data_IF_115832713994
#
_entry.id   IF_115832713994
#
_cell.length_a   1.000
_cell.length_b   1.000
_cell.length_c   1.000
_cell.angle_alpha   90.00
_cell.angle_beta   90.00
_cell.angle_gamma   90.00
#
_symmetry.space_group_name_H-M   'P 1'
#
loop_
_entity.id
_entity.type
_entity.pdbx_description
1 polymer ?
#
# COMPACT_ATOMS: atom_id res chain seq x y z
N UNK A 1 10.30 43.70 9.14
CA UNK A 1 8.60 42.86 8.41
C UNK A 1 9.42 42.46 6.88
N UNK A 2 10.64 42.96 6.54
CA UNK A 2 10.68 42.87 4.99
C UNK A 2 11.93 41.68 4.65
N UNK A 3 12.84 41.64 5.79
CA UNK A 3 13.55 40.97 6.15
C UNK A 3 13.22 39.01 6.34
N UNK A 4 11.84 39.42 6.83
CA UNK A 4 11.07 37.99 6.76
C UNK A 4 10.40 37.66 5.85
N UNK A 5 10.19 38.48 5.29
CA UNK A 5 9.88 37.83 3.48
C UNK A 5 10.61 37.35 2.43
N UNK A 6 12.15 38.17 2.56
CA UNK A 6 13.26 37.26 1.95
C UNK A 6 13.86 36.07 2.66
N UNK A 7 14.20 36.20 3.75
CA UNK A 7 14.74 35.55 4.53
C UNK A 7 13.79 33.49 4.29
N UNK A 8 14.50 32.62 3.38
CA UNK A 8 14.33 31.26 3.21
C UNK A 8 13.83 31.10 4.64
N UNK A 9 13.05 30.51 4.75
CA UNK A 9 12.60 29.98 6.32
C UNK A 9 13.70 28.66 6.52
N UNK A 10 14.65 27.94 7.02
CA UNK A 10 14.88 27.21 7.54
C UNK A 10 13.49 26.12 6.91
N UNK A 11 13.94 24.86 6.64
CA UNK A 11 12.89 23.43 6.21
C UNK A 11 12.80 23.00 7.82
N UNK A 12 12.48 23.77 8.56
CA UNK A 12 11.47 23.46 9.68
C UNK A 12 10.50 23.13 9.57
N UNK A 13 9.96 21.54 9.98
CA UNK A 13 8.72 21.21 10.00
C UNK A 13 7.80 22.33 11.00
N UNK A 14 6.68 22.75 10.83
CA UNK A 14 5.86 23.36 11.07
C UNK A 14 5.11 22.59 11.85
N UNK A 15 4.79 22.34 13.09
CA UNK A 15 4.05 21.36 13.57
C UNK A 15 2.80 22.25 14.55
N UNK A 16 1.37 21.37 14.04
CA UNK A 16 -0.01 22.26 14.72
C UNK A 16 -0.21 20.71 15.85
N UNK A 17 -0.32 20.99 16.90
CA UNK A 17 -0.58 19.91 17.53
C UNK A 17 -1.69 19.81 19.14
N UNK A 18 -2.27 21.51 18.96
CA UNK A 18 -3.17 21.67 20.07
C UNK A 18 -3.73 23.42 19.87
N UNK A 19 -3.92 23.57 20.37
CA UNK A 19 -5.28 25.23 19.87
C UNK A 19 -3.92 26.41 19.96
N UNK A 20 -3.23 26.37 20.97
CA UNK A 20 -2.30 27.52 20.80
C UNK A 20 -1.30 27.51 19.50
N UNK A 21 -1.47 26.41 18.79
CA UNK A 21 -0.27 25.93 17.52
C UNK A 21 -1.36 26.69 16.36
N UNK A 22 -2.92 26.35 16.47
CA UNK A 22 -3.92 26.90 15.47
C UNK A 22 -3.57 28.73 15.47
N UNK A 23 -3.61 28.88 16.73
CA UNK A 23 -3.69 30.40 16.56
C UNK A 23 -1.95 30.73 16.25
N UNK A 24 -1.07 30.24 16.50
CA UNK A 24 -0.20 30.26 15.87
C UNK A 24 0.34 30.58 14.49
N UNK A 25 -0.54 29.52 13.58
CA UNK A 25 -0.56 29.19 12.40
C UNK A 25 -1.20 30.55 11.71
N UNK A 26 -2.41 31.54 12.25
CA UNK A 26 -3.00 32.07 11.80
C UNK A 26 -2.00 33.53 11.25
N UNK A 27 -0.90 33.45 12.53
CA UNK A 27 -0.02 34.80 12.87
C UNK A 27 0.96 33.89 11.73
N UNK A 28 1.57 32.93 11.59
CA UNK A 28 2.45 32.34 10.66
C UNK A 28 2.21 32.65 9.45
N UNK A 29 0.76 32.60 8.94
CA UNK A 29 0.39 32.65 7.38
C UNK A 29 0.99 33.88 6.94
N UNK A 30 0.50 35.17 8.11
CA UNK A 30 0.66 36.37 7.99
C UNK A 30 2.33 36.95 7.41
N UNK A 31 3.14 35.91 8.54
CA UNK A 31 4.72 36.62 9.07
C UNK A 31 5.58 35.85 7.89
N UNK A 32 5.04 34.51 7.65
CA UNK A 32 5.71 33.61 6.41
C UNK A 32 5.07 33.30 5.29
N UNK A 33 4.94 34.24 4.33
CA UNK A 33 4.34 33.58 3.21
C UNK A 33 4.48 32.47 2.69
N UNK A 34 6.05 32.10 2.75
CA UNK A 34 6.66 31.29 2.33
C UNK A 34 7.02 29.96 2.45
N UNK A 35 5.92 29.83 3.30
CA UNK A 35 6.21 28.06 4.39
C UNK A 35 5.46 27.09 3.40
N UNK A 36 6.76 26.25 3.26
CA UNK A 36 6.46 25.60 2.48
C UNK A 36 6.35 24.06 2.97
N UNK A 37 6.23 23.67 3.99
CA UNK A 37 5.88 22.46 5.36
C UNK A 37 5.31 22.36 6.55
N UNK A 38 4.16 21.39 6.04
CA UNK A 38 3.20 21.99 8.08
C UNK A 38 2.53 20.29 8.37
N UNK A 39 2.83 20.10 9.07
CA UNK A 39 2.19 18.71 9.93
C UNK A 39 1.29 19.03 11.00
N UNK A 40 0.27 18.57 11.00
CA UNK A 40 -0.93 18.77 11.85
C UNK A 40 -1.34 17.38 12.63
N UNK A 41 -1.17 17.72 14.15
CA UNK A 41 -1.34 15.96 14.78
C UNK A 41 -2.56 16.67 16.03
N UNK A 42 -3.54 15.53 15.81
CA UNK A 42 -4.70 15.53 16.76
C UNK A 42 -5.22 17.09 17.18
N UNK A 43 -5.39 18.13 16.34
CA UNK A 43 -6.14 19.53 17.17
C UNK A 43 -7.46 18.80 17.60
N UNK A 44 -7.83 19.85 18.31
CA UNK A 44 -9.06 19.66 19.40
C UNK A 44 -10.37 20.99 18.65
N UNK A 45 -10.07 21.89 17.70
CA UNK A 45 -10.13 22.87 17.06
C UNK A 45 -10.06 23.19 15.59
N UNK A 46 -11.25 22.34 14.75
CA UNK A 46 -11.08 22.04 13.09
C UNK A 46 -11.76 23.35 12.67
N UNK A 47 -12.70 23.83 12.58
CA UNK A 47 -12.98 25.38 11.72
C UNK A 47 -11.86 26.12 11.80
N UNK A 48 -11.80 26.52 12.47
CA UNK A 48 -10.36 27.19 12.67
C UNK A 48 -8.85 26.79 11.51
N UNK A 49 -8.73 25.53 11.36
CA UNK A 49 -7.70 25.00 10.83
C UNK A 49 -7.87 25.56 9.11
N UNK A 50 -9.17 25.29 8.99
CA UNK A 50 -9.24 25.39 7.43
C UNK A 50 -8.96 26.18 6.66
N UNK A 51 -9.48 27.39 7.63
CA UNK A 51 -9.54 28.64 7.24
C UNK A 51 -8.30 29.39 6.78
N UNK A 52 -7.19 28.78 7.57
CA UNK A 52 -5.59 29.23 7.79
C UNK A 52 -4.84 28.25 7.07
N UNK A 53 -5.41 27.51 7.08
CA UNK A 53 -4.18 26.29 5.91
C UNK A 53 -4.48 26.94 4.28
N UNK A 54 -5.73 27.46 3.75
CA UNK A 54 -5.26 28.13 2.57
C UNK A 54 -4.46 29.46 2.29
N UNK A 55 -4.04 29.85 3.42
CA UNK A 55 -3.11 30.92 3.41
C UNK A 55 -1.93 30.62 2.77
N UNK A 56 -0.83 29.14 2.91
CA UNK A 56 -0.38 29.04 2.46
C UNK A 56 -0.16 28.25 1.26
N UNK A 57 0.10 29.36 0.10
CA UNK A 57 -0.03 29.29 -1.61
C UNK A 57 0.64 28.28 -1.46
N UNK A 58 2.66 28.28 -0.98
CA UNK A 58 3.52 28.01 -1.43
C UNK A 58 3.86 26.67 -0.77
N UNK A 59 3.11 25.60 -0.22
CA UNK A 59 3.34 24.68 0.48
C UNK A 59 3.34 23.48 -0.41
N UNK A 60 3.91 22.41 -0.03
CA UNK A 60 4.89 21.74 -0.71
C UNK A 60 4.96 20.38 0.17
N UNK A 61 4.71 20.21 1.26
CA UNK A 61 4.28 19.25 2.22
C UNK A 61 3.63 19.22 3.52
N UNK A 62 2.00 18.74 3.07
CA UNK A 62 1.06 18.58 4.23
C UNK A 62 1.06 17.18 5.08
N UNK A 63 1.54 16.90 6.13
CA UNK A 63 0.92 15.47 7.13
C UNK A 63 0.00 15.98 7.71
N UNK A 64 -1.22 15.43 7.61
CA UNK A 64 -2.27 15.78 8.48
C UNK A 64 -2.77 14.21 9.35
N UNK A 65 -2.68 14.33 10.65
CA UNK A 65 -2.46 13.33 11.78
C UNK A 65 -3.62 12.83 12.59
N UNK A 66 -4.38 12.28 12.57
CA UNK A 66 -4.96 11.48 13.76
C UNK A 66 -6.20 12.61 14.60
N UNK A 67 -6.81 13.32 12.81
CA UNK A 67 -7.73 14.17 13.00
C UNK A 67 -9.32 13.48 13.18
N UNK A 68 -9.50 12.24 14.33
CA UNK A 68 -10.78 11.50 14.30
C UNK A 68 -11.74 12.44 14.20
N UNK A 69 -12.49 11.95 13.32
CA UNK A 69 -14.17 11.98 12.70
C UNK A 69 -14.60 14.09 12.86
N UNK A 70 -13.93 14.80 13.15
CA UNK A 70 -14.16 16.48 13.54
C UNK A 70 -13.71 17.31 12.20
N UNK A 71 -12.73 16.75 11.37
CA UNK A 71 -12.29 17.65 9.97
C UNK A 71 -12.98 17.23 9.40
N UNK A 72 -14.17 16.53 8.63
CA UNK A 72 -14.70 16.58 7.44
C UNK A 72 -13.67 16.63 6.43
N UNK A 73 -12.45 15.89 6.40
CA UNK A 73 -11.75 17.10 5.42
C UNK A 73 -12.31 15.95 3.65
N UNK A 74 -12.32 17.00 3.18
CA UNK A 74 -13.04 16.92 1.64
C UNK A 74 -11.77 17.14 0.68
N UNK A 75 -11.08 15.82 0.38
CA UNK A 75 -9.74 16.07 -0.85
C UNK A 75 -10.58 17.07 -2.27
N UNK A 76 -11.10 17.55 -2.53
CA UNK A 76 -11.66 18.25 -3.34
C UNK A 76 -11.08 19.72 -2.92
N UNK A 77 -11.48 19.94 -1.61
CA UNK A 77 -11.51 21.56 -1.30
C UNK A 77 -10.19 21.50 -0.24
N UNK A 78 -9.49 20.24 -0.25
CA UNK A 78 -8.42 20.76 0.42
C UNK A 78 -7.79 20.79 -0.57
N UNK A 79 -7.48 20.56 -1.79
CA UNK A 79 -6.21 20.63 -3.11
C UNK A 79 -6.79 21.80 -3.77
N UNK A 80 -8.15 22.65 -3.61
CA UNK A 80 -8.23 23.84 -4.27
C UNK A 80 -7.17 24.86 -4.10
N UNK A 81 -7.10 24.79 -2.80
CA UNK A 81 -6.01 25.67 -2.62
C UNK A 81 -4.74 25.92 -2.28
N UNK A 82 -4.31 24.21 -2.48
CA UNK A 82 -2.67 23.90 -2.22
C UNK A 82 -2.23 23.40 -3.51
N UNK A 83 -2.16 24.12 -4.78
CA UNK A 83 -2.00 23.26 -6.20
C UNK A 83 -0.30 23.27 -6.60
N UNK A 84 0.32 23.55 -5.38
CA UNK A 84 1.88 23.33 -5.22
C UNK A 84 2.32 22.20 -4.85
N UNK A 85 1.47 21.29 -3.92
CA UNK A 85 1.70 19.94 -2.86
C UNK A 85 2.68 19.05 -4.04
N UNK A 86 3.28 18.98 -2.99
CA UNK A 86 5.05 17.71 -3.55
C UNK A 86 4.16 16.28 -2.56
N UNK A 87 3.90 16.88 -1.45
CA UNK A 87 3.66 15.52 -0.48
C UNK A 87 2.57 15.73 -0.04
N UNK A 88 1.70 15.08 -0.07
CA UNK A 88 0.15 14.74 1.06
C UNK A 88 0.20 13.27 1.47
N UNK A 89 0.03 13.24 3.15
CA UNK A 89 -0.53 12.80 3.96
C UNK A 89 -0.95 12.57 4.84
N UNK A 90 -2.47 12.08 4.64
CA UNK A 90 -3.75 11.58 5.58
C UNK A 90 -3.90 10.57 6.29
N UNK A 91 -3.02 10.39 7.67
CA UNK A 91 -2.58 9.21 8.18
C UNK A 91 -4.01 9.71 9.84
N UNK A 92 -4.59 8.31 9.93
CA UNK A 92 -5.54 8.00 10.61
C UNK A 92 -6.41 8.77 10.54
N UNK A 93 -7.08 9.24 9.94
CA UNK A 93 -7.92 10.17 9.48
C UNK A 93 -9.24 9.96 9.08
N UNK A 94 -10.42 9.05 9.64
CA UNK A 94 -11.48 8.06 9.39
C UNK A 94 -12.73 9.03 9.22
N UNK A 95 -12.54 10.48 9.06
CA UNK A 95 -13.39 10.93 8.53
C UNK A 95 -13.14 11.87 6.74
N UNK A 96 -12.15 11.86 6.12
CA UNK A 96 -11.46 12.16 5.05
C UNK A 96 -12.50 11.62 3.97
N UNK A 97 -13.10 12.46 3.35
CA UNK A 97 -13.97 11.54 1.79
C UNK A 97 -13.51 12.77 0.94
N UNK A 98 -14.55 12.75 -0.15
CA UNK A 98 -14.15 13.10 -1.56
C UNK A 98 -13.30 12.04 -2.47
N UNK A 99 -12.96 12.21 -3.69
CA UNK A 99 -12.88 11.66 -5.17
C UNK A 99 -11.32 11.96 -5.52
N UNK A 100 -10.49 11.09 -5.21
CA UNK A 100 -8.74 10.67 -5.76
C UNK A 100 -8.61 11.51 -7.01
N UNK A 101 -9.65 11.66 -8.16
CA UNK A 101 -9.55 11.88 -9.16
C UNK A 101 -9.54 13.62 -8.86
N UNK A 102 -9.77 14.24 -7.95
CA UNK A 102 -9.71 15.65 -7.99
C UNK A 102 -8.02 15.94 -7.61
N UNK A 103 -7.63 15.08 -7.11
CA UNK A 103 -6.17 15.11 -7.20
C UNK A 103 -5.37 15.78 -8.71
N UNK A 104 -6.40 15.34 -9.79
CA UNK A 104 -5.80 15.94 -10.73
C UNK A 104 -5.07 17.55 -11.02
N UNK A 105 -5.82 18.66 -9.93
CA UNK A 105 -5.08 19.69 -10.03
C UNK A 105 -3.69 19.55 -9.29
N UNK A 106 -2.91 18.88 -9.14
CA UNK A 106 -1.89 18.44 -8.52
C UNK A 106 -0.89 17.25 -9.47
N UNK A 107 -1.60 17.13 -10.32
CA UNK A 107 -0.72 16.20 -11.38
C UNK A 107 0.83 16.62 -11.86
N UNK A 108 1.06 17.58 -11.98
CA UNK A 108 2.62 17.90 -12.44
C UNK A 108 3.66 18.10 -11.04
N UNK A 109 2.86 18.42 -9.95
CA UNK A 109 3.49 18.19 -8.47
C UNK A 109 3.85 17.15 -7.55
N UNK A 110 2.47 16.81 -8.02
CA UNK A 110 2.46 15.36 -6.42
C UNK A 110 3.22 14.58 -6.48
N UNK A 111 4.24 14.31 -5.56
CA UNK A 111 5.69 13.01 -5.33
C UNK A 111 4.89 12.29 -4.80
N UNK A 112 4.53 12.08 -3.61
CA UNK A 112 4.11 11.34 -2.85
C UNK A 112 2.11 11.79 -2.42
N UNK A 113 1.25 10.63 -2.33
CA UNK A 113 0.21 11.21 -1.98
C UNK A 113 0.22 9.67 -0.93
N UNK A 114 -0.40 9.81 0.59
CA UNK A 114 -0.51 9.11 1.08
C UNK A 114 -1.71 9.37 1.84
N UNK A 115 -2.91 8.44 2.15
CA UNK A 115 -3.90 8.18 3.04
C UNK A 115 -3.68 7.02 3.41
N UNK A 116 -3.76 6.76 4.51
CA UNK A 116 -3.60 5.74 5.80
C UNK A 116 -4.66 5.69 6.68
N UNK A 117 -5.51 4.80 7.10
CA UNK A 117 -5.53 4.46 8.67
C UNK A 117 -4.92 3.14 9.04
N UNK A 118 -3.86 3.36 10.31
CA UNK A 118 -3.43 2.43 10.88
C UNK A 118 -3.99 2.33 12.18
N UNK A 119 -5.14 1.56 12.41
CA UNK A 119 -5.37 1.47 13.54
C UNK A 119 -4.55 1.33 14.46
N UNK A 120 -4.60 1.98 15.51
CA UNK A 120 -3.69 1.93 16.58
C UNK A 120 -4.09 0.30 17.48
N UNK A 121 -2.61 -0.43 17.47
CA UNK A 121 -3.18 -1.78 17.60
C UNK A 121 -4.43 -1.36 18.78
N UNK A 122 -5.85 -2.23 18.97
CA UNK A 122 -6.55 -2.29 20.09
C UNK A 122 -5.39 -3.26 21.42
N UNK A 123 -5.73 -2.63 22.62
CA UNK A 123 -4.26 -2.86 23.33
C UNK A 123 -4.62 -4.58 23.86
N UNK A 124 -4.42 -5.52 22.75
CA UNK A 124 -4.23 -6.71 22.84
C UNK A 124 -2.95 -7.37 23.82
N UNK A 125 -3.59 -7.69 25.03
CA UNK A 125 -2.70 -7.68 26.14
C UNK A 125 -1.57 -9.04 26.11
N UNK A 126 -1.51 -9.93 24.78
CA UNK A 126 -1.03 -10.80 24.77
C UNK A 126 -0.08 -10.74 23.02
N UNK A 127 0.54 -10.88 22.89
CA UNK A 127 1.29 -11.27 21.79
C UNK A 127 1.12 -11.81 20.54
N UNK A 128 0.38 -13.34 20.78
CA UNK A 128 0.17 -13.88 19.93
C UNK A 128 -1.09 -13.76 19.20
N UNK A 129 -1.54 -12.93 19.21
CA UNK A 129 -2.68 -11.98 18.10
C UNK A 129 -2.48 -11.43 17.61
N UNK A 130 -1.19 -10.83 16.75
CA UNK A 130 -0.53 -9.98 16.03
C UNK A 130 -0.73 -11.10 14.59
N UNK A 131 -1.00 -12.40 14.53
CA UNK A 131 -1.74 -12.91 13.23
C UNK A 131 -2.59 -12.89 12.94
N UNK A 132 -3.87 -12.69 13.98
CA UNK A 132 -5.14 -12.43 13.48
C UNK A 132 -5.48 -10.82 12.80
N UNK A 133 -4.48 -10.01 13.56
CA UNK A 133 -4.37 -8.90 12.83
C UNK A 133 -4.16 -8.29 11.39
N UNK A 134 -3.01 -9.13 10.90
CA UNK A 134 -3.16 -9.00 9.55
C UNK A 134 -3.57 -9.32 8.70
N UNK A 135 -4.82 -10.79 9.32
CA UNK A 135 -6.04 -11.26 8.74
C UNK A 135 -7.26 -10.06 8.78
N UNK A 136 -7.38 -9.26 10.07
CA UNK A 136 -8.49 -8.24 9.65
C UNK A 136 -8.15 -7.19 9.01
N UNK A 137 -9.28 -7.79 8.06
CA UNK A 137 -9.29 -6.73 7.13
C UNK A 137 -9.77 -5.44 7.29
N UNK A 138 -8.68 -4.13 6.76
CA UNK A 138 -9.33 -3.27 7.60
C UNK A 138 -10.41 -2.98 6.54
N UNK A 139 -11.40 -3.07 8.01
CA UNK A 139 -12.88 -1.98 7.33
C UNK A 139 -12.68 -0.23 6.42
N UNK A 140 -13.06 0.01 5.11
CA UNK A 140 -12.54 0.47 5.09
C UNK A 140 -12.98 2.46 5.44
N UNK A 141 -12.42 2.61 5.95
CA UNK A 141 -12.32 3.95 7.81
C UNK A 141 -12.47 5.22 7.16
N UNK A 142 -12.16 5.59 5.48
CA UNK A 142 -12.64 6.58 5.24
C UNK A 142 -13.33 6.37 4.05
N UNK A 143 -13.82 7.42 3.66
CA UNK A 143 -15.37 7.82 2.89
C UNK A 143 -14.54 8.34 1.37
N UNK A 144 -12.97 8.10 1.00
CA UNK A 144 -12.23 8.13 -0.30
C UNK A 144 -12.31 7.43 -1.13
N UNK A 145 -12.94 7.94 -2.45
CA UNK A 145 -13.78 7.15 -3.48
C UNK A 145 -12.74 7.38 -4.78
N UNK A 146 -12.78 6.82 -5.80
CA UNK A 146 -12.32 6.47 -6.97
C UNK A 146 -11.55 5.28 -7.46
N UNK A 147 -10.98 5.83 -8.79
CA UNK A 147 -10.65 4.65 -9.46
C UNK A 147 -8.69 4.80 -9.18
N UNK A 148 -8.10 4.19 -8.31
CA UNK A 148 -6.37 4.26 -8.40
C UNK A 148 -5.53 4.85 -9.84
N UNK A 149 -6.28 4.28 -11.05
CA UNK A 149 -5.56 4.41 -12.37
C UNK A 149 -5.99 5.87 -13.20
N UNK A 150 -7.03 6.70 -12.19
CA UNK A 150 -7.02 7.74 -12.71
C UNK A 150 -5.83 8.71 -12.08
N UNK A 151 -4.45 7.86 -11.27
CA UNK A 151 -3.77 8.55 -10.90
C UNK A 151 -2.74 8.20 -11.93
N UNK A 152 -2.26 6.98 -12.94
CA UNK A 152 -1.83 6.90 -13.83
C UNK A 152 -0.69 7.15 -14.45
N UNK A 153 -1.19 8.67 -14.37
CA UNK A 153 -0.24 9.67 -15.95
C UNK A 153 0.43 10.52 -15.39
N UNK A 154 0.58 10.52 -13.52
CA UNK A 154 1.39 11.65 -12.89
C UNK A 154 2.90 11.06 -12.57
N UNK A 155 3.49 12.48 -13.52
CA UNK A 155 4.64 11.98 -13.76
C UNK A 155 5.39 11.98 -13.22
N UNK A 156 5.42 13.01 -11.13
CA UNK A 156 6.54 12.70 -10.28
C UNK A 156 5.94 11.96 -9.09
N UNK A 157 4.59 11.35 -9.25
CA UNK A 157 4.20 10.00 -8.46
C UNK A 157 5.18 9.15 -7.92
N UNK A 158 5.89 9.05 -7.07
CA UNK A 158 6.61 8.23 -6.51
C UNK A 158 5.95 7.24 -5.25
N UNK A 159 5.38 7.52 -4.68
CA UNK A 159 4.76 7.00 -3.46
C UNK A 159 3.02 7.54 -3.55
N UNK A 160 2.38 6.37 -3.68
CA UNK A 160 1.06 6.27 -3.23
C UNK A 160 0.73 4.92 -2.46
N UNK A 161 0.08 5.40 -1.66
CA UNK A 161 -0.44 4.69 -0.53
C UNK A 161 -1.92 5.17 -0.16
N UNK A 162 -2.68 4.42 -0.40
CA UNK A 162 -4.51 3.95 -0.52
C UNK A 162 -5.16 3.37 0.80
N UNK A 163 -4.16 2.69 1.62
CA UNK A 163 -4.85 1.46 2.47
C UNK A 163 -6.15 2.40 3.54
N UNK A 164 -7.42 1.44 3.53
CA UNK A 164 -8.68 1.91 4.32
C UNK A 164 -9.53 2.88 3.78
N UNK A 165 -9.30 3.23 1.89
CA UNK A 165 -10.26 3.91 1.43
C UNK A 165 -10.89 3.22 0.91
N UNK A 166 -11.94 3.27 0.13
CA UNK A 166 -12.97 2.62 -1.04
C UNK A 166 -12.61 3.08 -2.37
N UNK A 167 -11.24 3.17 -2.64
CA UNK A 167 -10.66 3.43 -3.91
C UNK A 167 -10.67 1.86 -4.42
N UNK A 168 -11.12 1.81 -5.80
CA UNK A 168 -11.49 0.77 -6.63
C UNK A 168 -10.07 0.45 -7.79
N UNK A 169 -10.41 -0.31 -8.66
CA UNK A 169 -9.53 -0.65 -9.57
C UNK A 169 -8.65 -2.13 -10.14
N UNK A 170 -7.97 -2.44 -11.01
CA UNK A 170 -7.62 -3.47 -11.06
C UNK A 170 -5.98 -3.13 -11.42
N UNK A 171 -4.88 -3.75 -10.80
CA UNK A 171 -3.68 -3.65 -10.82
C UNK A 171 -3.35 -4.13 -12.23
N UNK A 172 -3.99 -4.96 -13.10
CA UNK A 172 -4.08 -5.31 -14.25
C UNK A 172 -3.93 -4.72 -15.60
N UNK A 173 -4.76 -3.71 -14.95
CA UNK A 173 -4.65 -2.60 -15.72
C UNK A 173 -3.73 -1.65 -16.32
N UNK A 174 -2.61 -1.48 -15.32
CA UNK A 174 -1.34 -1.21 -15.64
C UNK A 174 -0.95 -1.43 -16.52
N UNK A 175 -0.81 -0.50 -17.54
CA UNK A 175 0.33 -0.69 -18.67
C UNK A 175 2.05 -0.26 -18.18
N UNK A 176 2.20 -0.54 -19.45
CA UNK A 176 3.82 0.09 -19.66
C UNK A 176 4.38 1.63 -19.60
N UNK A 177 3.29 2.52 -19.68
CA UNK A 177 3.30 3.87 -19.73
C UNK A 177 2.35 4.33 -18.52
N UNK A 178 1.77 3.93 -17.69
CA UNK A 178 1.42 4.28 -15.89
C UNK A 178 2.85 4.15 -15.23
N UNK A 179 2.30 5.68 -13.81
CA UNK A 179 3.03 5.14 -12.93
C UNK A 179 4.93 5.50 -13.40
N UNK A 180 5.10 5.82 -14.45
CA UNK A 180 6.42 5.74 -14.81
C UNK A 180 7.59 5.99 -13.81
N UNK A 181 7.25 6.63 -12.60
CA UNK A 181 8.47 7.12 -11.36
C UNK A 181 7.49 6.92 -10.35
N UNK A 182 7.05 5.81 -10.21
CA UNK A 182 6.56 4.81 -9.09
C UNK A 182 7.52 4.00 -7.99
N UNK A 183 7.52 4.30 -7.32
CA UNK A 183 8.84 3.07 -6.21
C UNK A 183 7.55 2.39 -5.35
N UNK A 184 6.84 2.99 -4.49
CA UNK A 184 6.17 2.72 -3.76
C UNK A 184 4.56 2.95 -3.73
N UNK A 185 4.11 1.10 -3.77
CA UNK A 185 2.57 1.08 -4.09
C UNK A 185 2.08 0.35 -3.32
N UNK A 186 0.68 1.12 -2.35
CA UNK A 186 -0.07 0.41 -1.31
C UNK A 186 -1.75 0.83 -1.83
N UNK A 187 -1.89 -0.83 -1.87
CA UNK A 187 -3.77 -0.38 -2.80
C UNK A 187 -4.56 -0.84 -1.31
N UNK A 188 -5.88 -0.59 -1.61
CA UNK A 188 -7.07 -1.00 -0.71
C UNK A 188 -7.60 -2.59 -0.69
N UNK A 189 -8.08 -3.03 0.13
CA UNK A 189 -8.48 -4.77 -0.37
C UNK A 189 -9.52 -4.85 -1.81
N UNK A 190 -10.30 -3.65 -1.76
CA UNK A 190 -11.29 -3.25 -3.15
C UNK A 190 -10.48 -3.01 -4.10
N UNK A 191 -9.34 -2.98 -4.48
CA UNK A 191 -8.74 -2.82 -5.61
C UNK A 191 -8.48 -4.42 -6.09
N UNK A 192 -8.37 -4.95 -7.07
CA UNK A 192 -8.11 -6.23 -7.40
C UNK A 192 -6.36 -6.19 -7.27
N UNK A 193 -5.84 -6.65 -6.47
CA UNK A 193 -4.65 -7.08 -6.61
C UNK A 193 -3.94 -5.98 -5.16
N UNK A 194 -4.82 -5.44 -4.31
CA UNK A 194 -4.56 -4.55 -3.45
C UNK A 194 -3.98 -5.48 -2.01
N UNK A 195 -3.86 -4.98 -1.27
CA UNK A 195 -3.22 -5.83 -0.06
C UNK A 195 -4.86 -5.68 0.90
N UNK A 196 -4.51 -7.47 1.24
CA UNK A 196 -5.69 -8.36 1.75
C UNK A 196 -6.65 -8.41 1.27
N UNK A 197 -6.78 -8.42 -0.91
CA UNK A 197 -7.75 -8.81 -1.53
C UNK A 197 -7.69 -10.09 -1.68
N UNK A 198 -9.39 -10.53 -2.12
CA UNK A 198 -9.62 -11.60 -2.26
C UNK A 198 -9.59 -12.16 -3.80
N UNK A 199 -9.17 -13.01 -4.55
CA UNK A 199 -9.24 -13.70 -5.48
C UNK A 199 -10.76 -14.31 -5.44
N UNK A 200 -11.39 -14.43 -6.69
CA UNK A 200 -12.12 -15.28 -7.07
C UNK A 200 -12.02 -16.30 -7.39
N UNK A 201 -11.56 -16.40 -8.15
CA UNK A 201 -10.33 -17.57 -8.99
C UNK A 201 -9.24 -17.89 -9.12
N UNK A 202 -8.83 -19.06 -8.82
CA UNK A 202 -7.25 -19.81 -8.97
C UNK A 202 -7.01 -18.86 -10.65
N UNK A 203 -7.46 -18.92 -11.54
CA UNK A 203 -7.00 -18.68 -12.82
C UNK A 203 -6.74 -16.84 -12.61
N UNK A 204 -7.55 -16.24 -12.08
CA UNK A 204 -7.01 -14.85 -11.83
C UNK A 204 -5.58 -14.16 -11.02
N UNK A 205 -5.23 -14.79 -10.87
CA UNK A 205 -3.73 -14.87 -9.98
C UNK A 205 -2.79 -14.31 -11.01
N UNK A 206 -2.10 -15.63 -12.16
CA UNK A 206 -1.10 -15.24 -12.97
C UNK A 206 -1.25 -13.92 -13.39
N UNK A 207 -2.23 -13.33 -14.17
CA UNK A 207 -2.47 -11.94 -14.70
C UNK A 207 -1.95 -10.79 -13.42
N UNK A 208 -2.39 -10.85 -12.68
CA UNK A 208 -2.34 -10.11 -11.48
C UNK A 208 -0.70 -10.15 -10.94
N UNK A 209 -0.46 -10.91 -11.31
CA UNK A 209 1.75 -11.17 -10.70
C UNK A 209 2.30 -11.00 -11.74
N UNK A 210 1.40 -10.96 -13.27
CA UNK A 210 2.39 -10.75 -14.37
C UNK A 210 2.45 -8.97 -14.12
N UNK A 211 1.67 -8.10 -13.58
CA UNK A 211 1.60 -7.04 -13.50
C UNK A 211 2.29 -6.52 -12.49
N UNK A 212 2.25 -6.96 -11.37
CA UNK A 212 3.38 -6.70 -10.17
C UNK A 212 4.85 -7.22 -10.33
N UNK A 213 5.20 -8.24 -11.42
CA UNK A 213 6.20 -8.36 -11.76
C UNK A 213 6.83 -7.45 -12.67
N UNK A 214 6.20 -6.51 -13.62
CA UNK A 214 6.34 -5.54 -14.65
C UNK A 214 6.49 -4.36 -13.49
N UNK A 215 6.12 -3.96 -12.89
CA UNK A 215 5.98 -3.07 -11.99
C UNK A 215 7.44 -3.12 -11.21
N UNK A 216 7.74 -4.20 -10.65
CA UNK A 216 9.07 -4.50 -10.14
C UNK A 216 10.52 -4.52 -10.89
N UNK A 217 10.40 -4.84 -11.84
CA UNK A 217 11.11 -4.41 -13.32
C UNK A 217 11.67 -2.67 -13.53
N UNK A 218 10.80 -2.14 -12.90
CA UNK A 218 10.98 -0.84 -12.90
C UNK A 218 12.30 -0.16 -11.66
N UNK A 219 12.94 0.61 -12.30
CA UNK A 219 13.89 0.64 -11.14
C UNK A 219 13.47 1.40 -9.97
N UNK A 220 13.61 0.77 -8.75
CA UNK A 220 13.93 1.17 -7.27
C UNK A 220 12.17 0.80 -7.16
N UNK A 221 11.36 0.16 -7.65
CA UNK A 221 10.01 -0.08 -7.56
C UNK A 221 9.99 -1.34 -5.84
N UNK A 222 9.62 -0.82 -5.02
CA UNK A 222 9.19 -1.61 -3.69
C UNK A 222 8.25 -1.53 -3.50
N UNK A 223 7.49 -3.33 -4.25
CA UNK A 223 6.43 -3.79 -3.19
C UNK A 223 6.26 -3.59 -1.96
N UNK A 224 5.47 -3.38 -1.46
CA UNK A 224 5.21 -2.85 0.09
C UNK A 224 4.57 -4.95 0.20
N UNK A 225 5.16 -5.34 0.74
CA UNK A 225 5.22 -6.82 0.71
C UNK A 225 3.62 -7.28 0.89
N UNK A 226 3.04 -7.69 0.02
CA UNK A 226 1.80 -8.18 -0.50
C UNK A 226 1.46 -9.07 -0.01
N UNK A 227 1.14 -9.20 1.97
CA UNK A 227 0.46 -9.75 2.92
C UNK A 227 -0.96 -9.88 3.07
N UNK A 228 -1.23 -11.17 2.61
CA UNK A 228 -2.87 -11.68 2.48
C UNK A 228 -3.69 -11.45 1.23
N UNK A 229 -2.87 -11.90 0.09
CA UNK A 229 -3.63 -12.18 -0.69
C UNK A 229 -3.94 -13.33 -0.52
N UNK A 230 -5.83 -13.85 -0.67
CA UNK A 230 -6.09 -15.25 -0.95
C UNK A 230 -6.90 -15.36 -1.60
N UNK A 231 -7.49 -16.93 -1.99
CA UNK A 231 -8.77 -16.96 -1.99
C UNK A 231 -10.21 -16.70 -1.80
N UNK A 232 -10.73 -15.91 -2.00
CA UNK A 232 -11.94 -16.02 -1.39
C UNK A 232 -12.70 -17.14 -0.77
N UNK A 233 -13.30 -17.08 0.59
CA UNK A 233 -13.76 -18.66 0.92
C UNK A 233 -15.11 -18.47 0.06
N UNK A 234 -15.86 -18.07 -0.55
CA UNK A 234 -17.08 -17.96 -1.10
C UNK A 234 -16.26 -18.13 -2.70
N UNK A 235 -15.50 -18.26 -3.11
CA UNK A 235 -14.90 -19.01 -4.70
C UNK A 235 -15.24 -20.51 -4.78
N UNK A 236 -15.84 -20.27 -5.99
CA UNK A 236 -16.29 -21.95 -6.76
C UNK A 236 -14.85 -22.75 -6.81
N UNK A 237 -13.86 -22.02 -6.42
CA UNK A 237 -12.72 -23.06 -6.60
C UNK A 237 -12.12 -23.14 -4.82
N UNK A 238 -12.27 -22.55 -4.08
CA UNK A 238 -12.53 -22.97 -2.25
C UNK A 238 -12.89 -24.06 -2.18
N UNK A 239 -11.98 -24.61 -1.43
CA UNK A 239 -12.50 -25.88 -0.21
C UNK A 239 -11.99 -25.76 1.27
N UNK A 240 -12.61 -26.29 2.27
CA UNK A 240 -12.35 -26.62 3.54
C UNK A 240 -10.68 -26.55 3.59
N UNK A 241 -9.85 -25.94 4.27
CA UNK A 241 -8.34 -26.13 4.70
C UNK A 241 -7.38 -25.90 3.44
N UNK A 242 -7.66 -25.12 2.54
CA UNK A 242 -7.24 -25.36 0.76
C UNK A 242 -6.06 -24.88 1.12
N UNK A 243 -4.94 -24.96 0.51
CA UNK A 243 -3.77 -23.68 0.45
C UNK A 243 -3.94 -22.28 -0.35
N UNK A 244 -5.18 -21.83 -0.14
CA UNK A 244 -5.40 -20.54 -0.63
C UNK A 244 -4.59 -19.69 -0.88
N UNK A 245 -3.76 -19.14 0.33
CA UNK A 245 -2.76 -17.77 0.73
C UNK A 245 -1.64 -17.76 -0.47
N UNK A 246 -1.57 -16.97 -0.98
CA UNK A 246 -0.52 -16.31 -2.10
C UNK A 246 0.76 -15.79 -1.33
N UNK A 247 2.20 -16.32 -1.60
CA UNK A 247 3.15 -15.66 -1.45
C UNK A 247 4.21 -15.33 -2.65
N UNK A 248 4.74 -14.21 -2.59
CA UNK A 248 5.75 -13.88 -3.47
C UNK A 248 6.96 -14.18 -2.87
N UNK A 249 7.93 -14.86 -3.68
CA UNK A 249 8.73 -15.53 -3.91
C UNK A 249 9.81 -14.54 -4.78
N UNK A 250 11.63 -14.62 -3.52
CA UNK A 250 12.35 -13.85 -4.27
C UNK A 250 13.17 -14.82 -3.76
N UNK A 251 14.06 -15.38 -4.57
CA UNK A 251 15.21 -16.26 -4.33
C UNK A 251 16.72 -16.05 -5.50
N UNK A 252 17.57 -15.26 -4.60
CA UNK A 252 18.68 -14.03 -5.14
C UNK A 252 18.00 -13.19 -6.37
N UNK A 253 18.63 -13.45 -7.33
CA UNK A 253 17.70 -11.99 -8.06
C UNK A 253 16.66 -12.16 -8.76
N UNK A 254 16.12 -14.14 -8.98
CA UNK A 254 14.80 -14.12 -9.00
C UNK A 254 13.65 -13.95 -8.10
N UNK A 255 12.77 -13.84 -8.73
CA UNK A 255 11.28 -13.84 -8.48
C UNK A 255 10.44 -14.51 -8.92
N UNK A 256 9.40 -14.70 -8.03
CA UNK A 256 8.10 -15.37 -8.73
C UNK A 256 7.32 -15.47 -7.40
N UNK A 257 5.86 -16.23 -7.45
CA UNK A 257 4.88 -16.63 -6.25
C UNK A 257 4.29 -18.23 -6.54
N UNK A 258 3.79 -18.08 -5.41
CA UNK A 258 3.48 -19.44 -5.10
C UNK A 258 1.64 -19.81 -4.54
N UNK A 259 0.97 -20.59 -4.34
CA UNK A 259 0.09 -20.66 -3.37
C UNK A 259 1.08 -21.48 -2.24
N UNK A 260 0.74 -21.16 -1.22
CA UNK A 260 1.28 -21.35 0.03
C UNK A 260 1.27 -23.31 -0.25
N UNK A 261 2.52 -23.93 0.04
CA UNK A 261 2.48 -25.59 -0.33
C UNK A 261 2.81 -26.15 -1.33
N UNK A 262 2.57 -25.01 -2.30
CA UNK A 262 2.68 -25.34 -3.79
C UNK A 262 3.86 -25.21 -4.58
N UNK A 263 4.27 -25.76 -5.83
CA UNK A 263 5.70 -25.17 -6.37
C UNK A 263 5.55 -23.61 -6.78
N UNK A 264 6.65 -23.26 -7.08
CA UNK A 264 6.79 -21.51 -7.47
C UNK A 264 6.79 -21.07 -9.02
N UNK A 265 5.47 -20.56 -9.01
CA UNK A 265 5.78 -19.62 -10.95
C UNK A 265 6.93 -19.08 -11.02
N UNK A 266 7.81 -19.06 -11.64
CA UNK A 266 8.95 -18.20 -11.82
C UNK A 266 8.22 -17.37 -12.51
N UNK A 267 8.91 -16.17 -12.21
CA UNK A 267 8.52 -14.60 -13.98
C UNK A 267 9.89 -14.47 -14.02
N UNK A 268 10.67 -14.40 -13.46
CA UNK A 268 12.42 -14.07 -14.01
C UNK A 268 13.11 -15.40 -14.34
N UNK A 269 14.01 -15.24 -15.65
CA UNK A 269 14.85 -16.35 -15.81
C UNK A 269 15.23 -16.94 -15.28
N UNK A 270 16.39 -17.93 -14.84
CA UNK A 270 17.08 -18.61 -14.39
C UNK A 270 18.34 -18.06 -14.03
N UNK A 271 19.03 -18.09 -12.94
CA UNK A 271 20.27 -17.03 -12.85
C UNK A 271 21.50 -18.35 -13.65
N UNK A 272 22.33 -17.50 -14.26
CA UNK A 272 23.76 -18.52 -14.92
C UNK A 272 24.43 -18.88 -14.06
N UNK A 273 24.48 -20.18 -14.09
CA UNK A 273 25.43 -20.67 -12.75
C UNK A 273 27.03 -19.96 -12.84
N UNK A 274 27.28 -19.62 -13.34
CA UNK A 274 29.11 -19.33 -14.28
C UNK A 274 29.18 -17.56 -13.54
N UNK A 275 28.17 -16.95 -13.31
CA UNK A 275 28.07 -15.56 -12.92
C UNK A 275 28.33 -15.20 -11.75
N UNK A 276 29.24 -15.23 -10.97
CA UNK A 276 30.00 -15.21 -9.91
C UNK A 276 28.88 -15.21 -8.63
N UNK A 277 29.47 -16.22 -7.81
CA UNK A 277 28.72 -17.14 -6.72
C UNK A 277 27.95 -16.61 -5.75
N UNK A 278 27.37 -15.39 -5.22
CA UNK A 278 27.00 -15.22 -4.25
C UNK A 278 25.04 -15.04 -4.38
N UNK A 279 25.06 -14.43 -5.85
CA UNK A 279 23.20 -14.59 -5.92
C UNK A 279 23.28 -16.17 -6.19
N UNK A 280 23.62 -16.90 -6.95
CA UNK A 280 23.69 -18.31 -7.30
C UNK A 280 23.17 -19.24 -5.97
N UNK A 281 24.22 -18.72 -5.02
CA UNK A 281 23.78 -19.56 -3.48
C UNK A 281 23.14 -18.99 -2.85
N UNK A 282 22.79 -17.88 -2.53
CA UNK A 282 21.33 -17.42 -1.74
C UNK A 282 20.13 -18.35 -2.77
N UNK A 283 20.57 -18.08 -4.37
CA UNK A 283 19.53 -18.89 -4.87
C UNK A 283 18.64 -20.34 -4.60
N UNK A 284 19.96 -21.01 -4.95
CA UNK A 284 20.07 -22.47 -4.03
C UNK A 284 19.71 -22.93 -2.60
N UNK A 285 20.11 -21.92 -1.58
CA UNK A 285 19.77 -22.12 -0.57
C UNK A 285 18.38 -21.68 -0.17
N UNK A 286 17.67 -20.61 -0.60
CA UNK A 286 16.54 -20.48 -0.56
C UNK A 286 15.91 -21.42 -1.18
N UNK A 287 15.57 -21.54 -2.38
CA UNK A 287 14.94 -23.07 -3.00
C UNK A 287 15.06 -24.09 -2.47
N UNK A 288 16.26 -24.18 -1.86
CA UNK A 288 15.91 -25.78 -0.79
C UNK A 288 15.37 -25.22 0.45
N UNK A 289 15.40 -24.51 0.83
CA UNK A 289 14.24 -24.13 2.22
C UNK A 289 13.02 -23.74 1.40
N UNK A 290 12.40 -23.38 0.20
CA UNK A 290 10.87 -23.32 -0.11
C UNK A 290 10.65 -25.12 -0.43
N UNK A 291 11.51 -25.77 -1.16
CA UNK A 291 11.36 -26.94 -1.16
C UNK A 291 10.71 -27.55 0.00
N UNK A 292 11.25 -28.15 1.10
CA UNK A 292 11.37 -28.38 2.12
C UNK A 292 10.22 -27.55 2.67
N UNK A 293 9.44 -27.00 2.21
CA UNK A 293 8.04 -26.42 2.98
C UNK A 293 7.00 -26.55 2.04
N UNK A 294 7.28 -27.42 0.91
CA UNK A 294 6.53 -27.18 -0.79
C UNK A 294 5.70 -29.33 -0.13
N UNK A 295 4.69 -28.65 0.14
CA UNK A 295 3.99 -30.26 0.27
C UNK A 295 3.54 -30.89 -1.32
N UNK A 296 2.83 -30.28 -1.80
CA UNK A 296 2.29 -30.37 -3.09
C UNK A 296 3.12 -30.18 -4.06
N UNK A 297 4.33 -30.89 -4.00
CA UNK A 297 5.16 -30.97 -5.18
C UNK A 297 4.37 -31.29 -7.23
N UNK A 298 5.23 -30.80 -7.58
CA UNK A 298 4.74 -30.83 -9.43
C UNK A 298 2.84 -30.14 -9.42
N UNK A 299 2.88 -29.69 -8.43
CA UNK A 299 1.48 -28.38 -8.29
C UNK A 299 1.29 -27.13 -8.51
N UNK A 300 1.75 -26.04 -9.45
CA UNK A 300 1.77 -24.95 -9.21
C UNK A 300 0.71 -23.78 -8.78
N UNK A 301 -0.24 -24.51 -8.98
CA UNK A 301 -1.85 -24.22 -8.69
C UNK A 301 -2.04 -25.29 -7.62
N UNK A 302 -3.11 -24.48 -6.30
CA UNK A 302 -3.69 -26.04 -5.41
C UNK A 302 -4.52 -26.33 -6.25
N UNK A 303 -4.51 -27.98 -5.35
CA UNK A 303 -4.93 -28.98 -5.74
C UNK A 303 -6.39 -29.22 -5.87
N UNK A 304 -6.56 -29.34 -7.13
CA UNK A 304 -8.48 -29.45 -7.00
C UNK A 304 -9.04 -30.30 -5.16
N UNK A 305 -10.03 -30.24 -5.21
CA UNK A 305 -10.29 -30.70 -3.42
C UNK A 305 -10.68 -31.98 -4.28
N UNK A 306 -10.56 -32.83 -4.94
CA UNK A 306 -11.19 -34.63 -4.77
C UNK A 306 -9.21 -34.71 -5.06
N UNK A 307 -8.42 -33.78 -5.67
CA UNK A 307 -6.88 -34.13 -5.70
C UNK A 307 -6.19 -33.73 -4.04
N UNK A 308 -6.87 -33.05 -3.83
CA UNK A 308 -6.31 -32.34 -2.44
C UNK A 308 -6.82 -33.46 -1.12
N UNK A 309 -8.08 -34.28 -1.39
CA UNK A 309 -8.33 -35.10 -0.29
C UNK A 309 -7.61 -36.56 -0.67
N UNK A 310 -7.49 -37.47 -1.83
CA UNK A 310 -6.73 -38.40 -1.92
C UNK A 310 -5.08 -37.88 -1.40
N UNK A 311 -4.61 -36.63 -1.55
CA UNK A 311 -2.98 -36.46 -0.89
C UNK A 311 -3.18 -36.45 0.71
N UNK A 312 -4.17 -35.42 1.24
CA UNK A 312 -4.06 -35.53 2.36
C UNK A 312 -4.58 -37.49 2.90
N UNK A 313 -5.23 -37.74 2.68
CA UNK A 313 -5.49 -39.38 2.82
C UNK A 313 -3.68 -39.93 3.48
N UNK A 314 -3.31 -40.15 1.75
CA UNK A 314 -1.86 -41.02 1.34
C UNK A 314 -1.07 -40.15 2.43
N UNK A 315 -0.92 -38.37 2.94
CA UNK A 315 -0.10 -37.93 3.97
C UNK A 315 -0.43 -38.48 5.51
N UNK A 316 -1.77 -38.10 5.39
CA UNK A 316 -2.01 -38.86 6.71
C UNK A 316 -1.50 -40.51 6.84
N UNK A 317 -1.07 -40.77 6.45
CA UNK A 317 -0.85 -42.31 5.95
C UNK A 317 1.11 -42.31 6.68
N UNK A 318 1.39 -41.23 5.72
CA UNK A 318 2.73 -41.39 5.69
C UNK A 318 3.51 -40.24 7.08
N UNK A 319 2.76 -39.36 7.78
CA UNK A 319 2.45 -39.41 9.03
C UNK A 319 2.44 -40.28 10.28
N UNK A 320 1.36 -41.38 9.76
CA UNK A 320 1.17 -42.21 10.94
C UNK A 320 2.24 -43.36 10.89
N UNK A 321 3.16 -43.47 10.04
CA UNK A 321 4.10 -44.94 9.76
C UNK A 321 5.42 -44.31 9.98
N UNK A 322 6.22 -43.15 10.20
CA UNK A 322 7.45 -42.45 11.01
C UNK A 322 7.26 -42.09 11.94
#
# INVERSE_FOLDING_TARGET
RDAAKKAIVPLTDFVVDGEKNINAMASMATALPNMQQISINYPHNYSRLKDNLFKFHLLQKLTISGCNNKLGLDLETLVSGLRLLRELKILDNSSTKGNIASLTVLKDTLEVFSISYSPSPPQLRRLGDWGAYCLYKPFPINDVKGNFMDLADFPRLKSLNLIGTHVTGDIRDIGEHDFLNLEALDLPSEVLGGRGHEFQRISDVPDAMHAIHRLQQRSNFRVYKPSGWYLSKLSPDSYDDGPFSIQLVKAGTRRGWRWIACEVNWLDPLPDPDRSSSDFDAYVKKIQHIERSTIYKRFYQPPTEEQYRRLSEEGALRWWLN
#
